data_IF_192296155618
#
_entry.id   IF_192296155618
#
_cell.length_a   1.000
_cell.length_b   1.000
_cell.length_c   1.000
_cell.angle_alpha   90.00
_cell.angle_beta   90.00
_cell.angle_gamma   90.00
#
_symmetry.space_group_name_H-M   'P 1'
#
loop_
_entity.id
_entity.type
_entity.pdbx_description
1 polymer ?
#
# COMPACT_ATOMS: atom_id res chain seq x y z
N UNK A 1 -32.94 30.30 -11.85
CA UNK A 1 -31.71 29.12 -11.27
C UNK A 1 -30.75 28.43 -12.19
N UNK A 2 -31.61 27.66 -13.14
CA UNK A 2 -31.26 26.70 -13.97
C UNK A 2 -30.63 27.67 -15.49
N UNK A 3 -31.17 29.00 -15.24
CA UNK A 3 -30.37 30.06 -16.46
C UNK A 3 -28.96 30.23 -15.86
N UNK A 4 -28.83 30.29 -14.67
CA UNK A 4 -27.04 31.13 -14.32
C UNK A 4 -26.19 30.01 -14.75
N UNK A 5 -26.78 28.82 -14.30
CA UNK A 5 -25.85 26.97 -14.71
C UNK A 5 -25.93 27.05 -15.99
N UNK A 6 -26.55 27.33 -16.81
CA UNK A 6 -26.60 27.34 -18.16
C UNK A 6 -25.76 28.35 -18.81
N UNK A 7 -25.90 29.11 -18.43
CA UNK A 7 -25.01 30.45 -18.88
C UNK A 7 -23.31 30.24 -18.25
N UNK A 8 -22.91 30.06 -17.17
CA UNK A 8 -21.75 29.69 -16.77
C UNK A 8 -21.56 28.11 -17.32
N UNK A 9 -22.22 27.44 -17.69
CA UNK A 9 -21.34 25.75 -17.91
C UNK A 9 -20.10 25.88 -18.82
N UNK A 10 -19.87 26.89 -20.12
CA UNK A 10 -18.58 26.86 -20.43
C UNK A 10 -17.53 27.27 -19.58
N UNK A 11 -17.82 27.10 -18.46
CA UNK A 11 -16.44 27.36 -17.55
C UNK A 11 -16.08 25.59 -17.07
N UNK A 12 -17.26 24.68 -17.32
CA UNK A 12 -16.85 23.63 -16.64
C UNK A 12 -16.12 22.94 -18.05
N UNK A 13 -16.21 23.05 -19.20
CA UNK A 13 -16.00 22.41 -20.33
C UNK A 13 -14.49 23.54 -20.53
N UNK A 14 -14.40 24.51 -20.46
CA UNK A 14 -13.05 25.13 -20.22
C UNK A 14 -12.35 24.19 -19.53
N UNK A 15 -12.64 24.40 -17.88
CA UNK A 15 -11.54 23.50 -16.92
C UNK A 15 -11.49 21.58 -17.71
N UNK A 16 -12.55 21.19 -17.93
CA UNK A 16 -12.24 19.70 -18.58
C UNK A 16 -11.00 19.66 -19.65
N UNK A 17 -11.34 20.91 -20.50
CA UNK A 17 -10.15 20.98 -21.72
C UNK A 17 -8.62 20.89 -21.05
N UNK A 18 -8.72 21.90 -20.12
CA UNK A 18 -7.61 22.64 -19.59
C UNK A 18 -6.88 21.27 -18.71
N UNK A 19 -7.45 20.44 -18.30
CA UNK A 19 -6.86 18.74 -17.67
C UNK A 19 -6.78 17.79 -18.71
N UNK A 20 -6.84 17.82 -19.60
CA UNK A 20 -6.94 17.35 -20.97
C UNK A 20 -7.33 15.63 -20.12
N UNK A 21 -9.18 15.76 -19.47
CA UNK A 21 -9.95 14.59 -18.91
C UNK A 21 -10.30 14.10 -20.65
N UNK A 22 -9.32 12.72 -20.55
CA UNK A 22 -10.37 11.71 -21.89
C UNK A 22 -10.98 10.83 -21.51
N UNK A 23 -10.86 10.59 -20.12
CA UNK A 23 -12.14 9.32 -19.72
C UNK A 23 -12.75 10.24 -19.14
N UNK A 24 -14.07 9.03 -18.47
CA UNK A 24 -15.03 9.81 -17.70
C UNK A 24 -15.42 11.44 -17.48
N UNK A 25 -15.92 12.14 -18.84
CA UNK A 25 -15.60 13.48 -18.84
C UNK A 25 -17.34 13.89 -18.54
N UNK A 26 -18.33 13.21 -18.82
CA UNK A 26 -19.80 13.54 -18.22
C UNK A 26 -19.32 13.19 -16.75
N UNK A 27 -18.50 12.34 -16.00
CA UNK A 27 -19.02 12.11 -14.58
C UNK A 27 -18.10 13.72 -13.71
N UNK A 28 -17.04 13.62 -14.42
CA UNK A 28 -16.46 15.00 -14.00
C UNK A 28 -17.47 16.67 -14.35
N UNK A 29 -17.87 16.31 -15.53
CA UNK A 29 -19.06 17.23 -15.71
C UNK A 29 -20.13 17.27 -14.92
N UNK A 30 -20.82 16.12 -14.37
CA UNK A 30 -21.37 16.44 -13.63
C UNK A 30 -21.09 16.69 -12.06
N UNK A 31 -20.03 16.31 -11.87
CA UNK A 31 -19.30 16.87 -10.39
C UNK A 31 -19.69 18.57 -10.38
N UNK A 32 -19.11 18.73 -11.28
CA UNK A 32 -18.39 20.50 -11.47
C UNK A 32 -19.67 20.83 -11.81
N UNK A 33 -20.79 20.43 -12.37
CA UNK A 33 -22.71 20.73 -12.17
C UNK A 33 -23.01 21.12 -10.72
N UNK A 34 -23.25 19.80 -10.21
CA UNK A 34 -22.97 19.67 -8.69
C UNK A 34 -22.54 20.80 -7.75
N UNK A 35 -21.33 20.96 -7.88
CA UNK A 35 -20.78 22.10 -7.02
C UNK A 35 -20.55 23.26 -7.62
N UNK A 36 -21.21 23.35 -8.64
CA UNK A 36 -21.62 24.83 -9.17
C UNK A 36 -22.83 25.14 -9.08
N UNK A 37 -23.66 24.82 -8.74
CA UNK A 37 -25.16 24.89 -8.35
C UNK A 37 -25.28 25.01 -7.06
N UNK A 38 -24.44 24.65 -5.84
CA UNK A 38 -24.02 24.70 -4.80
C UNK A 38 -23.63 26.24 -4.61
N UNK A 39 -22.47 26.41 -4.79
CA UNK A 39 -21.59 28.01 -5.20
C UNK A 39 -21.89 29.00 -5.10
N UNK A 40 -23.57 28.79 -6.37
CA UNK A 40 -24.24 30.26 -6.75
C UNK A 40 -25.27 30.18 -5.87
N UNK A 41 -25.52 29.36 -4.82
CA UNK A 41 -26.66 29.91 -3.79
C UNK A 41 -25.66 30.15 -2.95
N UNK A 42 -24.63 30.09 -2.31
CA UNK A 42 -23.51 30.56 -1.49
C UNK A 42 -22.79 31.89 -1.46
N UNK A 43 -23.82 32.26 -3.24
CA UNK A 43 -22.31 33.52 -3.58
C UNK A 43 -22.87 34.92 -3.16
N UNK A 44 -21.93 35.68 -2.12
CA UNK A 44 -22.06 37.13 -1.71
C UNK A 44 -21.39 37.77 -2.80
N UNK A 45 -22.14 39.30 -3.24
CA UNK A 45 -21.40 39.96 -3.95
C UNK A 45 -21.04 41.17 -2.82
N UNK A 46 -21.01 40.86 -1.82
CA UNK A 46 -20.40 41.51 -0.90
C UNK A 46 -18.85 41.26 -0.83
N UNK A 47 -18.66 40.31 -0.82
CA UNK A 47 -17.33 39.34 -0.56
C UNK A 47 -16.30 39.56 -2.03
N UNK A 48 -17.08 39.45 -3.38
CA UNK A 48 -16.91 38.63 -4.54
C UNK A 48 -17.49 39.76 -5.69
N UNK A 49 -15.93 40.69 -6.17
CA UNK A 49 -16.88 41.23 -7.49
C UNK A 49 -17.53 40.32 -8.74
N UNK A 50 -16.95 39.39 -9.41
CA UNK A 50 -17.27 38.51 -10.10
C UNK A 50 -17.96 37.04 -10.12
N UNK A 51 -18.79 36.91 -10.26
CA UNK A 51 -20.02 34.94 -10.28
C UNK A 51 -18.92 34.46 -11.05
N UNK A 52 -18.63 34.90 -12.13
CA UNK A 52 -17.78 33.56 -13.39
C UNK A 52 -15.79 33.87 -12.34
N UNK A 53 -15.54 35.08 -12.08
CA UNK A 53 -14.22 34.52 -11.49
C UNK A 53 -14.36 33.23 -10.56
N UNK A 54 -15.12 34.16 -9.66
CA UNK A 54 -15.14 33.20 -8.36
C UNK A 54 -15.84 31.49 -8.55
N UNK A 55 -16.40 31.18 -9.52
CA UNK A 55 -16.80 29.83 -9.96
C UNK A 55 -15.85 29.19 -10.80
N UNK A 56 -15.08 30.33 -11.50
CA UNK A 56 -13.93 29.16 -12.10
C UNK A 56 -12.81 29.10 -11.29
N UNK A 57 -12.43 29.96 -10.04
CA UNK A 57 -11.55 29.83 -8.93
C UNK A 57 -11.81 28.37 -8.25
N UNK A 58 -12.91 28.07 -7.90
CA UNK A 58 -13.47 27.33 -6.70
C UNK A 58 -13.59 26.12 -7.64
N UNK A 59 -14.03 25.93 -8.71
CA UNK A 59 -14.55 24.87 -9.29
C UNK A 59 -12.97 24.46 -9.67
N UNK A 60 -11.97 25.39 -10.98
CA UNK A 60 -10.43 24.52 -10.20
C UNK A 60 -10.33 24.03 -9.62
N UNK A 61 -10.51 24.36 -7.78
CA UNK A 61 -9.53 24.06 -6.89
C UNK A 61 -10.25 22.79 -6.51
N UNK A 62 -11.48 22.50 -6.78
CA UNK A 62 -12.59 21.47 -6.41
C UNK A 62 -12.13 20.71 -7.19
N UNK A 63 -11.45 20.66 -8.48
CA UNK A 63 -11.32 19.65 -9.50
C UNK A 63 -10.08 19.13 -9.57
N UNK A 64 -8.81 20.02 -8.94
CA UNK A 64 -7.30 19.09 -8.24
C UNK A 64 -7.90 18.89 -6.72
N UNK A 65 -8.59 18.77 -6.12
CA UNK A 65 -9.21 17.98 -4.93
C UNK A 65 -9.60 16.43 -5.18
N UNK A 66 -10.06 16.55 -6.24
CA UNK A 66 -10.97 15.41 -6.72
C UNK A 66 -9.72 14.45 -7.46
N UNK A 67 -8.89 15.39 -7.99
CA UNK A 67 -7.58 13.93 -8.91
C UNK A 67 -6.55 14.27 -7.72
N UNK A 68 -6.19 14.88 -6.43
CA UNK A 68 -6.06 14.32 -5.15
C UNK A 68 -6.32 13.53 -4.41
N UNK A 69 -7.45 13.20 -4.42
CA UNK A 69 -8.40 12.05 -4.18
C UNK A 69 -8.18 10.75 -4.73
N UNK A 70 -8.62 10.77 -5.72
CA UNK A 70 -8.17 9.65 -6.92
C UNK A 70 -6.68 9.01 -6.80
N UNK A 71 -5.97 10.24 -6.99
CA UNK A 71 -4.38 9.45 -6.70
C UNK A 71 -4.06 9.05 -5.08
N UNK A 72 -4.76 9.31 -4.27
CA UNK A 72 -4.51 8.49 -2.79
C UNK A 72 -4.97 7.38 -2.85
N UNK A 73 -6.75 7.48 -3.86
CA UNK A 73 -7.20 6.07 -3.83
C UNK A 73 -6.17 5.53 -4.72
N UNK A 74 -6.01 5.67 -6.06
CA UNK A 74 -5.23 4.31 -6.58
C UNK A 74 -4.29 4.25 -5.68
N UNK A 75 -3.33 4.89 -4.59
CA UNK A 75 -2.34 4.03 -3.89
C UNK A 75 -2.75 3.29 -2.99
N UNK A 76 -4.18 3.27 -2.38
CA UNK A 76 -5.00 1.97 -1.47
C UNK A 76 -5.62 1.17 -2.30
N UNK A 77 -6.30 1.39 -3.25
CA UNK A 77 -6.86 0.64 -4.41
C UNK A 77 -6.01 -0.30 -5.07
N UNK A 78 -4.98 -0.85 -5.20
CA UNK A 78 -4.24 -1.84 -6.13
C UNK A 78 -4.28 -3.41 -5.71
N UNK A 79 -5.88 -3.96 -5.83
CA UNK A 79 -5.99 -5.61 -5.50
C UNK A 79 -6.24 -5.91 -6.85
N UNK A 80 -5.95 -5.51 -7.72
CA UNK A 80 -6.34 -5.97 -9.34
C UNK A 80 -5.03 -5.67 -9.94
N UNK A 81 -3.66 -4.88 -10.28
CA UNK A 81 -2.94 -4.59 -10.80
C UNK A 81 -1.89 -5.44 -10.14
N UNK A 82 -2.18 -5.40 -8.81
CA UNK A 82 -0.79 -6.69 -7.93
C UNK A 82 -1.15 -8.02 -8.74
N UNK A 83 -2.02 -8.48 -9.52
CA UNK A 83 -2.38 -9.79 -9.86
C UNK A 83 -1.21 -9.59 -11.00
N UNK A 84 -0.32 -8.64 -11.65
CA UNK A 84 0.81 -9.16 -12.53
C UNK A 84 2.09 -8.09 -12.15
N UNK A 85 2.27 -7.46 -11.02
CA UNK A 85 2.84 -7.00 -10.41
C UNK A 85 3.29 -7.86 -8.71
N UNK A 86 2.77 -9.31 -8.55
CA UNK A 86 3.39 -9.72 -7.91
C UNK A 86 4.68 -10.05 -8.09
N UNK A 87 5.65 -9.36 -7.33
CA UNK A 87 6.77 -9.47 -7.40
C UNK A 87 7.38 -11.39 -7.41
N UNK A 88 7.39 -11.44 -8.57
CA UNK A 88 7.80 -13.13 -8.77
C UNK A 88 8.45 -13.28 -7.71
N UNK A 89 8.33 -14.11 -6.62
CA UNK A 89 9.13 -14.85 -5.74
C UNK A 89 9.47 -16.08 -6.22
N UNK A 90 10.43 -16.45 -6.41
CA UNK A 90 11.22 -17.50 -6.87
C UNK A 90 10.17 -18.66 -6.75
N UNK A 91 9.34 -19.29 -7.90
CA UNK A 91 8.51 -20.49 -7.47
C UNK A 91 9.66 -21.19 -7.22
N UNK A 92 9.93 -21.56 -5.72
CA UNK A 92 10.31 -22.82 -5.32
C UNK A 92 9.23 -23.47 -5.82
N UNK A 93 9.46 -24.74 -6.29
CA UNK A 93 8.30 -25.57 -6.70
C UNK A 93 8.06 -25.94 -5.39
N UNK A 94 6.74 -26.11 -4.96
CA UNK A 94 5.32 -26.24 -3.60
C UNK A 94 6.35 -27.39 -3.07
N UNK A 95 6.95 -28.41 -3.77
CA UNK A 95 7.49 -29.89 -3.66
C UNK A 95 8.85 -29.37 -2.99
N UNK A 96 9.76 -28.36 -3.40
CA UNK A 96 11.28 -28.33 -2.68
C UNK A 96 11.79 -27.13 -1.76
N UNK A 97 10.78 -26.61 -1.54
CA UNK A 97 10.91 -25.88 -0.39
C UNK A 97 10.99 -26.43 0.73
N UNK A 98 9.94 -27.92 1.16
CA UNK A 98 9.55 -28.57 2.58
C UNK A 98 10.52 -29.14 2.18
N UNK A 99 11.37 -29.36 1.64
CA UNK A 99 12.29 -30.38 1.62
C UNK A 99 13.99 -29.75 1.70
N UNK A 100 14.15 -28.89 1.64
CA UNK A 100 15.16 -28.03 1.69
C UNK A 100 14.71 -27.38 3.66
N UNK A 101 13.70 -27.09 3.38
CA UNK A 101 13.54 -26.53 5.53
C UNK A 101 14.06 -27.53 6.10
N UNK A 102 13.35 -28.80 5.78
CA UNK A 102 13.24 -29.92 6.40
C UNK A 102 14.85 -30.60 6.15
N UNK A 103 15.91 -30.16 5.59
CA UNK A 103 17.44 -30.75 5.87
C UNK A 103 17.95 -29.52 6.40
N UNK A 104 17.77 -28.46 6.46
CA UNK A 104 18.12 -27.37 7.14
C UNK A 104 17.50 -27.75 9.18
N UNK A 105 16.61 -28.14 9.15
CA UNK A 105 15.79 -28.61 10.10
C UNK A 105 16.82 -29.46 11.41
N UNK A 106 17.32 -30.57 9.95
CA UNK A 106 17.88 -31.43 10.42
C UNK A 106 19.20 -31.31 10.97
N UNK A 107 20.07 -30.17 10.50
CA UNK A 107 21.41 -29.74 11.04
C UNK A 107 21.03 -29.36 12.23
N UNK A 108 19.76 -28.65 13.27
CA UNK A 108 19.81 -27.91 14.21
C UNK A 108 20.33 -29.40 15.12
N UNK A 109 20.76 -29.86 16.23
CA UNK A 109 21.00 -30.13 17.61
C UNK A 109 19.85 -30.40 17.92
N UNK A 110 19.19 -31.42 18.92
CA UNK A 110 17.84 -31.22 19.80
C UNK A 110 17.40 -30.30 20.34
N UNK A 111 17.93 -29.78 21.03
CA UNK A 111 18.25 -28.31 22.24
C UNK A 111 18.25 -27.38 20.73
N UNK A 112 18.81 -26.97 20.22
CA UNK A 112 18.72 -26.12 18.75
C UNK A 112 17.20 -26.04 18.03
N UNK A 113 16.96 -27.35 17.97
CA UNK A 113 15.11 -27.39 17.53
C UNK A 113 14.05 -27.59 18.60
N UNK A 114 13.78 -27.74 19.77
CA UNK A 114 13.22 -27.28 20.91
C UNK A 114 13.35 -25.86 20.97
N UNK A 115 14.76 -24.81 20.93
CA UNK A 115 14.48 -23.86 20.80
C UNK A 115 13.50 -23.16 19.93
N UNK A 116 13.84 -23.40 18.76
CA UNK A 116 13.61 -22.82 17.41
C UNK A 116 11.60 -23.31 17.45
N UNK A 117 11.31 -24.20 17.59
CA UNK A 117 10.25 -24.80 17.69
C UNK A 117 9.48 -23.68 18.87
N UNK A 118 9.51 -23.71 20.13
CA UNK A 118 9.30 -22.50 21.42
C UNK A 118 9.61 -21.27 20.81
N UNK A 119 10.28 -21.08 19.84
CA UNK A 119 10.11 -19.31 19.44
C UNK A 119 9.78 -19.18 17.85
N UNK A 120 8.80 -20.43 17.38
CA UNK A 120 8.41 -19.94 16.32
C UNK A 120 6.90 -20.48 16.65
N UNK A 121 6.46 -20.62 18.12
CA UNK A 121 5.20 -21.05 18.74
C UNK A 121 4.80 -19.49 19.71
N UNK A 122 5.89 -18.21 19.39
CA UNK A 122 5.38 -17.50 19.57
C UNK A 122 6.47 -17.00 21.32
N UNK A 123 6.91 -17.94 22.13
CA UNK A 123 7.45 -17.57 23.24
C UNK A 123 8.08 -16.99 23.42
N UNK A 124 8.33 -15.92 24.50
CA UNK A 124 9.61 -15.09 25.43
C UNK A 124 10.22 -15.93 25.57
N UNK A 125 11.39 -15.19 25.75
CA UNK A 125 12.88 -15.53 25.79
C UNK A 125 12.55 -15.73 27.18
N UNK A 126 12.64 -15.50 28.40
CA UNK A 126 12.58 -15.62 29.38
C UNK A 126 11.45 -17.04 29.93
N UNK A 127 10.35 -17.15 28.83
CA UNK A 127 9.17 -18.24 29.08
C UNK A 127 10.34 -19.75 28.25
N UNK A 128 11.18 -19.60 27.53
CA UNK A 128 11.68 -20.59 26.94
C UNK A 128 12.98 -20.54 27.77
N UNK A 129 13.26 -19.98 28.41
CA UNK A 129 14.55 -20.17 29.60
C UNK A 129 13.74 -21.18 30.85
N UNK A 130 12.47 -21.49 31.42
CA UNK A 130 11.85 -21.77 32.32
C UNK A 130 11.27 -23.50 31.27
N UNK A 131 10.90 -23.61 30.36
CA UNK A 131 10.28 -24.63 29.47
C UNK A 131 11.42 -25.45 29.13
N UNK A 132 12.60 -24.96 29.21
CA UNK A 132 14.06 -25.47 28.58
C UNK A 132 14.82 -26.04 30.07
N UNK A 133 14.53 -25.53 31.09
CA UNK A 133 15.30 -25.33 32.27
C UNK A 133 16.90 -25.14 32.17
N UNK A 134 16.90 -24.08 31.16
CA UNK A 134 17.96 -23.38 31.27
C UNK A 134 18.30 -21.71 31.41
N UNK A 135 19.84 -21.60 31.33
CA UNK A 135 20.04 -20.23 32.03
C UNK A 135 19.86 -19.53 30.62
N UNK A 136 19.73 -18.26 30.71
CA UNK A 136 19.43 -17.24 29.78
C UNK A 136 20.56 -16.92 28.85
N UNK A 137 21.82 -17.07 29.46
CA UNK A 137 23.29 -17.51 28.35
C UNK A 137 23.39 -18.63 27.15
N UNK A 138 22.15 -20.04 27.92
CA UNK A 138 22.40 -20.97 27.13
C UNK A 138 21.65 -21.00 26.24
N UNK A 139 20.20 -20.14 26.70
CA UNK A 139 19.32 -20.06 25.51
C UNK A 139 19.71 -18.83 24.43
N UNK A 140 20.64 -17.94 24.79
CA UNK A 140 21.73 -17.16 23.88
C UNK A 140 22.41 -17.86 23.00
N UNK A 141 23.06 -18.67 23.76
CA UNK A 141 24.31 -19.68 22.78
C UNK A 141 23.30 -20.22 21.51
N UNK A 142 22.09 -21.13 22.07
CA UNK A 142 21.05 -21.74 21.08
C UNK A 142 20.60 -20.77 20.16
N UNK A 143 19.99 -19.68 20.28
CA UNK A 143 19.75 -18.39 19.34
C UNK A 143 20.79 -18.36 18.35
N UNK A 144 22.04 -18.11 18.99
CA UNK A 144 23.06 -17.48 18.13
C UNK A 144 23.23 -18.47 17.18
N UNK A 145 23.22 -20.09 17.77
CA UNK A 145 23.83 -21.45 16.94
C UNK A 145 22.74 -21.63 15.96
N UNK A 146 21.36 -21.53 15.84
CA UNK A 146 20.34 -21.60 15.10
C UNK A 146 20.30 -20.75 14.34
N UNK A 147 20.61 -19.26 14.31
CA UNK A 147 21.07 -18.40 13.46
C UNK A 147 21.90 -18.51 12.48
N UNK A 148 23.31 -18.34 12.87
CA UNK A 148 24.16 -19.45 12.27
C UNK A 148 23.94 -20.08 11.25
N UNK A 149 23.51 -20.99 11.56
CA UNK A 149 22.74 -22.60 11.30
C UNK A 149 22.00 -22.32 9.81
N UNK A 150 20.85 -21.23 10.28
CA UNK A 150 20.08 -21.18 9.21
C UNK A 150 20.34 -19.71 8.33
N UNK A 151 21.47 -18.96 8.70
CA UNK A 151 21.83 -18.03 7.76
C UNK A 151 21.60 -18.21 6.43
N UNK A 152 21.69 -19.55 5.53
CA UNK A 152 22.04 -19.72 3.99
C UNK A 152 20.59 -19.48 3.98
N UNK A 153 19.70 -20.25 4.48
CA UNK A 153 18.20 -20.45 4.17
C UNK A 153 17.70 -19.44 4.12
N UNK A 154 17.94 -17.93 5.22
CA UNK A 154 17.33 -16.98 5.07
C UNK A 154 17.44 -16.01 4.01
N UNK A 155 19.07 -16.18 3.54
CA UNK A 155 19.70 -15.42 2.21
C UNK A 155 18.39 -16.16 1.32
N UNK A 156 18.26 -17.38 0.98
CA UNK A 156 17.76 -17.28 0.06
C UNK A 156 16.45 -17.59 -0.08
N UNK A 157 15.62 -17.81 1.17
CA UNK A 157 14.27 -16.91 0.85
C UNK A 157 14.37 -15.86 0.85
N UNK A 158 14.90 -14.65 0.95
CA UNK A 158 14.76 -13.29 1.27
C UNK A 158 15.39 -13.08 -0.75
N UNK A 159 15.86 -13.95 -1.53
CA UNK A 159 16.27 -13.53 -2.61
C UNK A 159 17.47 -13.07 -3.36
N UNK A 160 18.33 -13.98 -2.36
CA UNK A 160 20.03 -13.18 -3.07
C UNK A 160 20.17 -14.37 -4.06
N UNK A 161 19.75 -14.63 -5.06
CA UNK A 161 20.42 -14.27 -6.44
C UNK A 161 21.00 -13.11 -7.01
N UNK A 162 21.94 -12.45 -6.55
CA UNK A 162 22.77 -11.62 -7.19
C UNK A 162 23.54 -12.45 -8.36
N UNK A 163 23.39 -12.84 -9.61
CA UNK A 163 24.28 -12.96 -10.26
C UNK A 163 26.22 -12.96 -10.34
N UNK A 164 26.66 -13.86 -9.75
CA UNK A 164 28.28 -14.13 -10.17
C UNK A 164 28.32 -15.37 -9.75
N UNK A 165 28.59 -16.71 -10.35
CA UNK A 165 29.51 -16.44 -11.68
C UNK A 165 29.19 -17.72 -12.80
#
# INVERSE_FOLDING_TARGET
>A
MEYQINHHKRIIFSLLRKYNIRYDTDEYAQLLTIKMWNLIRQFDTSIHDSMSRYLFQRLHFYLVDIFRKKSRQLNTCTLETTLNETKRCPMISQTSFPLIVNDYYHLLNEQERIWLNLKLYGYKQFEIQQLMNKSATTIRKYQNCVRSKLEPLRTFIKGGFFLHA
#
